data_IF_639003031382
#
_entry.id   IF_639003031382
#
_cell.length_a   1.000
_cell.length_b   1.000
_cell.length_c   1.000
_cell.angle_alpha   90.00
_cell.angle_beta   90.00
_cell.angle_gamma   90.00
#
_symmetry.space_group_name_H-M   'P 1'
#
loop_
_entity.id
_entity.type
_entity.pdbx_description
1 polymer ?
#
# COMPACT_ATOMS: atom_id res chain seq x y z
N UNK A 1 46.19 16.40 -14.43
CA UNK A 1 45.62 15.66 -12.57
C UNK A 1 44.91 16.82 -12.38
N UNK A 2 45.35 17.87 -11.99
CA UNK A 2 44.31 19.18 -11.58
C UNK A 2 42.92 19.30 -12.29
N UNK A 3 42.68 19.39 -13.75
CA UNK A 3 41.46 19.32 -14.26
C UNK A 3 40.91 17.67 -14.21
N UNK A 4 41.29 16.98 -13.89
CA UNK A 4 40.46 15.30 -13.73
C UNK A 4 39.91 15.81 -12.24
N UNK A 5 40.61 16.24 -10.98
CA UNK A 5 40.32 16.08 -9.95
C UNK A 5 38.95 17.19 -9.90
N UNK A 6 38.99 18.25 -10.42
CA UNK A 6 38.25 19.23 -10.84
C UNK A 6 36.67 18.51 -11.16
N UNK A 7 37.08 18.29 -12.31
CA UNK A 7 35.85 17.31 -12.97
C UNK A 7 35.00 15.89 -12.42
N UNK A 8 35.96 15.55 -11.47
CA UNK A 8 35.52 14.27 -10.52
C UNK A 8 34.70 15.26 -8.93
N UNK A 9 34.66 16.27 -8.61
CA UNK A 9 34.23 17.49 -7.85
C UNK A 9 33.02 18.23 -8.35
N UNK A 10 32.81 18.10 -9.66
CA UNK A 10 31.52 18.58 -10.19
C UNK A 10 30.22 17.74 -10.79
N UNK A 11 31.41 16.43 -10.81
CA UNK A 11 30.67 15.50 -11.54
C UNK A 11 29.51 14.50 -10.20
N UNK A 12 30.27 14.85 -8.75
CA UNK A 12 29.88 14.84 -7.27
C UNK A 12 28.90 15.31 -6.60
N UNK A 13 29.35 16.83 -7.26
CA UNK A 13 28.01 17.74 -6.84
C UNK A 13 26.65 17.27 -7.31
N UNK A 14 26.92 17.23 -8.77
CA UNK A 14 25.72 17.01 -9.44
C UNK A 14 24.59 15.91 -9.07
N UNK A 15 25.28 14.96 -8.81
CA UNK A 15 24.81 13.73 -8.54
C UNK A 15 24.26 13.61 -7.03
N UNK A 16 24.37 15.06 -6.24
CA UNK A 16 23.11 15.05 -5.02
C UNK A 16 21.93 15.64 -5.20
N UNK A 17 22.13 16.16 -5.91
CA UNK A 17 20.62 17.50 -6.42
C UNK A 17 19.51 16.98 -6.68
N UNK A 18 19.68 15.46 -7.36
CA UNK A 18 18.45 14.91 -7.62
C UNK A 18 17.40 14.70 -6.49
N UNK A 19 17.83 14.60 -5.50
CA UNK A 19 16.68 14.46 -4.54
C UNK A 19 15.48 14.39 -4.87
N UNK A 20 14.54 13.63 -4.95
CA UNK A 20 13.33 13.97 -5.18
C UNK A 20 12.63 14.67 -4.13
N UNK A 21 12.34 15.87 -4.05
CA UNK A 21 11.27 16.67 -3.16
C UNK A 21 10.49 15.48 -2.45
N UNK A 22 10.37 15.18 -0.97
CA UNK A 22 9.66 14.35 -0.32
C UNK A 22 8.46 14.77 -0.90
N UNK A 23 7.66 13.79 -1.57
CA UNK A 23 5.91 14.05 -1.81
C UNK A 23 5.31 14.10 -0.37
N UNK A 24 4.53 15.09 0.49
CA UNK A 24 4.26 15.48 1.32
C UNK A 24 3.10 14.03 1.45
N UNK A 25 2.80 13.49 2.11
CA UNK A 25 1.96 12.04 1.96
C UNK A 25 0.81 12.91 2.76
N UNK A 26 -0.36 12.38 1.98
CA UNK A 26 -1.62 13.25 2.25
C UNK A 26 -2.47 12.07 3.08
N UNK A 27 -3.42 12.30 3.73
CA UNK A 27 -4.29 11.28 4.38
C UNK A 27 -5.23 10.58 3.51
N UNK A 28 -5.20 11.28 2.12
CA UNK A 28 -5.91 10.15 1.14
C UNK A 28 -5.29 9.07 0.25
N UNK A 29 -3.29 9.55 0.53
CA UNK A 29 -2.22 8.54 0.32
C UNK A 29 -2.37 7.37 0.85
N UNK A 30 -2.28 7.97 1.96
CA UNK A 30 -2.98 6.54 3.31
C UNK A 30 -3.84 5.64 3.27
N UNK A 31 -4.78 6.09 2.85
CA UNK A 31 -6.34 5.74 2.20
C UNK A 31 -6.19 4.68 1.24
N UNK A 32 -5.87 5.59 0.32
CA UNK A 32 -5.16 4.68 -0.78
C UNK A 32 -4.15 3.24 -0.60
N UNK A 33 -3.19 4.06 0.20
CA UNK A 33 -2.23 2.20 0.27
C UNK A 33 -2.68 1.33 0.69
N UNK A 34 -4.47 2.08 2.09
CA UNK A 34 -4.86 1.32 3.36
C UNK A 34 -5.64 0.11 2.01
N UNK A 35 -6.38 0.70 1.09
CA UNK A 35 -7.16 -0.12 0.43
C UNK A 35 -6.20 -0.86 -0.66
N UNK A 36 -5.06 -0.75 -1.19
CA UNK A 36 -3.97 -1.32 -2.02
C UNK A 36 -3.82 -2.85 -1.14
N UNK A 37 -3.80 -2.43 0.21
CA UNK A 37 -3.17 -3.57 1.18
C UNK A 37 -4.33 -4.39 1.37
N UNK A 38 -5.47 -3.67 1.27
CA UNK A 38 -6.76 -4.73 1.60
C UNK A 38 -6.54 -5.69 0.23
N UNK A 39 -6.80 -5.12 -0.78
CA UNK A 39 -6.94 -5.97 -2.04
C UNK A 39 -5.95 -6.91 -2.52
N UNK A 40 -4.69 -6.21 -2.03
CA UNK A 40 -3.72 -7.66 -2.26
C UNK A 40 -3.54 -8.43 -1.42
N UNK A 41 -3.47 -7.85 -0.26
CA UNK A 41 -4.01 -9.66 0.75
C UNK A 41 -5.41 -10.39 0.78
N UNK A 42 -6.29 -9.83 0.62
CA UNK A 42 -7.09 -10.78 0.20
C UNK A 42 -7.85 -11.27 -1.26
N UNK A 43 -7.35 -10.57 -1.79
CA UNK A 43 -7.01 -11.80 -3.24
C UNK A 43 -5.62 -12.89 -3.90
N UNK A 44 -4.69 -12.52 -2.88
CA UNK A 44 -3.79 -13.06 -2.69
C UNK A 44 -3.80 -14.33 -1.77
N UNK A 45 -4.65 -14.41 -0.52
CA UNK A 45 -5.47 -15.64 -0.12
C UNK A 45 -6.38 -16.37 -1.02
N UNK A 46 -6.82 -15.76 -2.05
CA UNK A 46 -7.74 -16.75 -2.98
C UNK A 46 -6.71 -16.73 -3.99
N UNK A 47 -5.55 -16.66 -4.74
CA UNK A 47 -4.89 -17.12 -5.26
C UNK A 47 -4.01 -18.54 -5.15
N UNK A 48 -3.52 -19.49 -6.10
CA UNK A 48 -3.18 -20.74 -5.49
C UNK A 48 -1.92 -20.44 -5.32
N UNK A 49 -1.29 -20.67 -4.40
CA UNK A 49 0.16 -21.17 -4.18
C UNK A 49 1.28 -21.68 -5.57
N UNK A 50 2.07 -20.33 -5.42
CA UNK A 50 2.87 -20.83 -6.55
C UNK A 50 2.93 -19.83 -7.88
N UNK A 51 1.21 -19.12 -7.63
CA UNK A 51 1.07 -18.55 -9.37
C UNK A 51 0.58 -16.91 -8.75
N UNK A 52 1.63 -16.15 -9.82
CA UNK A 52 1.96 -15.19 -10.19
C UNK A 52 0.61 -14.46 -9.55
N UNK A 53 0.22 -13.75 -8.65
CA UNK A 53 -1.20 -12.97 -8.51
C UNK A 53 -0.45 -11.38 -9.21
N UNK A 54 -1.33 -11.07 -9.86
CA UNK A 54 -1.03 -9.62 -10.13
C UNK A 54 -1.01 -8.21 -9.58
N UNK A 55 -2.11 -8.39 -8.46
CA UNK A 55 -1.60 -7.06 -7.64
C UNK A 55 -0.48 -7.15 -6.79
N UNK A 56 0.52 -8.50 -6.58
CA UNK A 56 1.52 -8.49 -6.03
C UNK A 56 3.02 -8.04 -6.52
N UNK A 57 2.78 -7.53 -7.26
CA UNK A 57 3.35 -6.91 -8.94
C UNK A 57 2.98 -4.87 -8.87
N UNK A 58 1.41 -4.66 -8.04
CA UNK A 58 1.54 -3.37 -8.32
C UNK A 58 2.99 -2.53 -7.27
N UNK A 59 3.32 -1.46 -7.77
CA UNK A 59 4.53 -0.77 -7.75
C UNK A 59 3.22 0.39 -7.02
N UNK A 60 2.19 0.99 -6.71
CA UNK A 60 1.50 2.11 -6.65
C UNK A 60 1.97 2.80 -5.57
N UNK A 61 1.89 3.74 -4.84
CA UNK A 61 2.34 4.18 -3.56
C UNK A 61 3.67 3.73 -2.47
N UNK A 62 4.35 2.89 -3.73
CA UNK A 62 6.01 3.11 -2.90
C UNK A 62 6.18 3.70 -2.35
N UNK A 63 6.10 5.37 -2.92
CA UNK A 63 6.80 6.53 -2.32
C UNK A 63 6.12 6.78 -0.45
N UNK A 64 4.99 6.49 -0.84
CA UNK A 64 4.23 6.80 0.18
C UNK A 64 4.24 5.87 0.96
N UNK A 65 4.88 4.01 0.78
CA UNK A 65 5.61 2.98 1.90
C UNK A 65 6.37 3.64 2.39
N UNK A 66 7.39 4.26 1.76
CA UNK A 66 8.96 4.72 2.36
C UNK A 66 8.73 5.67 2.87
N UNK A 67 7.94 6.47 2.73
CA UNK A 67 7.59 7.71 4.26
C UNK A 67 7.21 7.22 5.17
N UNK A 68 5.97 6.29 5.15
CA UNK A 68 5.83 5.78 6.31
C UNK A 68 6.15 4.77 6.83
N UNK A 69 7.57 4.64 6.75
CA UNK A 69 8.55 2.91 7.20
C UNK A 69 9.67 4.26 7.82
N UNK A 70 9.49 5.41 7.24
CA UNK A 70 10.92 6.01 7.90
C UNK A 70 10.49 6.96 9.33
N UNK A 71 9.02 7.14 8.93
CA UNK A 71 8.24 7.71 9.82
C UNK A 71 8.19 6.83 11.17
N UNK A 72 8.59 5.42 10.65
CA UNK A 72 8.06 4.13 11.43
C UNK A 72 6.74 3.29 12.01
N UNK A 73 5.91 4.40 11.19
CA UNK A 73 4.36 3.82 11.65
C UNK A 73 4.31 2.47 10.27
N UNK A 74 4.88 2.35 9.33
CA UNK A 74 4.66 1.21 8.58
C UNK A 74 4.08 -0.07 8.99
N UNK A 75 5.11 -0.84 9.74
CA UNK A 75 4.38 -1.91 10.47
C UNK A 75 3.25 -1.69 11.03
N UNK A 76 2.67 -1.35 11.83
CA UNK A 76 1.99 -1.00 12.41
C UNK A 76 0.78 -0.35 11.91
N UNK A 77 0.92 0.15 10.72
CA UNK A 77 -0.08 0.68 9.42
C UNK A 77 -0.56 -0.69 8.71
N UNK A 78 0.37 -1.68 8.98
CA UNK A 78 0.09 -2.82 8.13
C UNK A 78 -0.86 -4.05 8.82
N UNK A 79 0.00 -4.02 10.04
CA UNK A 79 -0.92 -4.47 10.89
C UNK A 79 -1.93 -4.29 11.52
N UNK A 80 -2.72 -3.14 11.43
CA UNK A 80 -4.19 -2.70 11.49
C UNK A 80 -4.79 -3.01 10.12
N UNK A 81 -4.25 -2.53 9.07
CA UNK A 81 -5.17 -3.01 7.83
C UNK A 81 -5.54 -4.75 7.68
N UNK A 82 -3.98 -5.06 8.23
CA UNK A 82 -4.34 -6.63 8.15
C UNK A 82 -5.69 -7.35 9.03
N UNK A 83 -5.74 -6.83 9.85
CA UNK A 83 -6.71 -6.99 11.11
C UNK A 83 -7.96 -6.56 10.52
N UNK A 84 -8.13 -5.57 10.38
CA UNK A 84 -9.58 -4.57 9.73
C UNK A 84 -10.20 -5.41 8.65
N UNK A 85 -9.31 -6.14 7.83
CA UNK A 85 -9.64 -6.99 6.41
C UNK A 85 -9.28 -8.40 6.34
N UNK A 86 -9.44 -8.85 7.67
CA UNK A 86 -9.28 -10.11 7.38
C UNK A 86 -10.45 -10.51 7.29
N UNK A 87 -10.44 -11.67 6.19
CA UNK A 87 -11.80 -12.39 5.91
C UNK A 87 -12.49 -11.82 4.82
N UNK A 88 -12.18 -10.71 4.43
CA UNK A 88 -12.62 -10.17 3.35
C UNK A 88 -12.71 -11.04 2.13
N UNK A 89 -11.76 -11.95 2.01
CA UNK A 89 -11.57 -12.86 0.80
C UNK A 89 -12.54 -13.87 0.78
N UNK A 90 -13.12 -14.20 1.89
CA UNK A 90 -14.83 -15.12 1.92
C UNK A 90 -15.73 -14.16 1.72
N UNK A 91 -16.50 -14.92 0.72
CA UNK A 91 -18.24 -13.95 0.14
C UNK A 91 -18.48 -14.54 1.23
N UNK A 92 -19.73 -13.06 1.03
CA UNK A 92 -20.10 -12.46 2.62
C UNK A 92 -21.56 -12.67 2.28
N UNK A 93 -22.24 -12.95 0.73
CA UNK A 93 -23.63 -12.74 -0.05
C UNK A 93 -24.10 -14.26 -0.24
N UNK A 94 -24.97 -15.10 -0.34
CA UNK A 94 -25.74 -16.00 -0.89
C UNK A 94 -25.92 -15.58 -1.90
N UNK A 95 -25.01 -16.63 -2.53
CA UNK A 95 -25.07 -17.01 -4.24
C UNK A 95 -25.96 -18.39 -4.55
N UNK A 96 -26.32 -18.36 -5.80
CA UNK A 96 -26.76 -19.68 -5.98
C UNK A 96 -25.01 -20.92 -6.21
N UNK A 97 -25.31 -22.45 -5.48
CA UNK A 97 -24.54 -22.96 -5.19
C UNK A 97 -23.53 -22.90 -6.34
N UNK A 98 -23.69 -23.02 -7.74
CA UNK A 98 -23.04 -23.28 -8.99
C UNK A 98 -22.02 -21.77 -8.88
N UNK A 99 -22.45 -20.83 -8.28
CA UNK A 99 -21.77 -19.42 -8.76
C UNK A 99 -21.07 -19.15 -6.98
N UNK A 100 -21.13 -19.43 -6.38
CA UNK A 100 -20.53 -19.10 -5.00
C UNK A 100 -19.14 -19.56 -4.68
N UNK A 101 -18.84 -20.58 -5.53
CA UNK A 101 -17.37 -22.07 -5.52
C UNK A 101 -16.23 -21.06 -5.81
N UNK A 102 -16.66 -20.09 -6.61
CA UNK A 102 -15.36 -19.46 -6.99
C UNK A 102 -15.74 -17.87 -6.79
N UNK A 103 -16.99 -17.14 -6.44
CA UNK A 103 -17.31 -15.77 -6.59
C UNK A 103 -16.50 -15.44 -5.14
N UNK A 104 -16.79 -14.20 -5.09
CA UNK A 104 -16.22 -13.38 -4.01
C UNK A 104 -16.62 -11.76 -4.24
N UNK A 105 -16.50 -11.23 -3.11
CA UNK A 105 -16.86 -9.73 -2.88
C UNK A 105 -15.60 -8.41 -2.20
N UNK A 106 -14.71 -9.24 -2.87
CA UNK A 106 -13.47 -8.72 -2.16
C UNK A 106 -13.60 -7.17 -2.43
N UNK A 107 -13.32 -6.85 -3.46
CA UNK A 107 -13.87 -5.31 -3.61
C UNK A 107 -14.50 -4.11 -2.83
N UNK A 108 -15.95 -4.52 -2.63
CA UNK A 108 -17.28 -3.91 -2.00
C UNK A 108 -16.65 -4.48 -0.74
N UNK A 109 -15.90 -5.40 0.24
CA UNK A 109 -15.50 -5.19 1.56
C UNK A 109 -14.41 -4.09 2.17
N UNK A 110 -13.51 -3.78 0.54
CA UNK A 110 -12.41 -3.34 0.63
C UNK A 110 -12.67 -1.63 0.64
N UNK A 111 -13.56 -1.46 -0.24
CA UNK A 111 -14.71 -0.05 -0.84
C UNK A 111 -15.10 0.35 0.79
N UNK A 112 -15.80 -0.84 1.20
CA UNK A 112 -16.23 -0.29 2.94
C UNK A 112 -15.63 0.30 3.77
N UNK A 113 -14.55 -0.89 3.80
CA UNK A 113 -13.24 -0.35 4.86
C UNK A 113 -12.55 0.86 4.54
N UNK A 114 -12.22 1.51 3.16
CA UNK A 114 -11.75 2.30 2.55
C UNK A 114 -12.12 3.60 3.17
N UNK A 115 -13.85 3.69 2.78
CA UNK A 115 -14.60 4.48 3.15
C UNK A 115 -15.14 4.50 4.60
N UNK A 116 -14.65 3.85 5.40
CA UNK A 116 -15.04 3.25 6.85
C UNK A 116 -14.59 5.05 7.85
N UNK A 117 -14.75 5.01 8.44
CA UNK A 117 -14.67 6.24 9.61
C UNK A 117 -13.84 5.20 10.82
N UNK A 118 -13.62 4.13 10.86
CA UNK A 118 -12.29 3.40 11.78
C UNK A 118 -11.37 3.94 11.00
N UNK A 119 -11.07 3.51 9.63
CA UNK A 119 -9.79 3.83 8.23
C UNK A 119 -9.37 5.74 8.59
N UNK A 120 -10.30 5.78 8.65
CA UNK A 120 -10.02 7.87 8.99
C UNK A 120 -9.35 8.20 10.24
N UNK A 121 -10.11 7.28 11.08
CA UNK A 121 -9.65 8.10 12.59
C UNK A 121 -8.56 7.50 12.61
N UNK A 122 -7.84 6.24 12.38
CA UNK A 122 -7.11 5.41 12.39
C UNK A 122 -5.92 6.59 11.55
N UNK A 123 -5.74 7.04 10.50
CA UNK A 123 -5.07 7.86 9.47
C UNK A 123 -4.54 9.11 10.44
N UNK A 124 -5.77 9.82 10.81
CA UNK A 124 -5.22 11.05 11.39
C UNK A 124 -5.28 11.31 12.60
N UNK A 125 -5.16 9.92 13.43
CA UNK A 125 -5.07 10.26 14.90
C UNK A 125 -3.66 9.24 15.20
N UNK A 126 -3.13 8.50 14.11
CA UNK A 126 -1.92 7.68 14.45
C UNK A 126 -1.17 7.62 13.26
N UNK A 127 -1.36 7.67 12.00
CA UNK A 127 -0.09 7.86 11.14
C UNK A 127 0.01 9.39 10.73
N UNK A 128 -1.13 10.22 10.26
CA UNK A 128 -0.52 11.23 10.07
C UNK A 128 -0.84 12.40 11.25
N UNK A 129 -0.26 12.20 12.49
CA UNK A 129 -0.04 13.02 13.63
C UNK A 129 0.71 13.94 13.72
#
# INVERSE_FOLDING_TARGET
MRIQVLLLTVALAACCTAQAKPKDVTIQDVKHLALKQCLVANYQARTPEGTKSAPSQDASFLVESYALDNAGVWKEFQKFVAKETENFNKLTMSLHPDHAQTANNVLAQCISFYESDKLDKYVRGTVMK
#
